data_IF_203052052211
#
_entry.id   IF_203052052211
#
_cell.length_a   1.000
_cell.length_b   1.000
_cell.length_c   1.000
_cell.angle_alpha   90.00
_cell.angle_beta   90.00
_cell.angle_gamma   90.00
#
_symmetry.space_group_name_H-M   'P 1'
#
loop_
_entity.id
_entity.type
_entity.pdbx_description
1 polymer ?
#
# COMPACT_ATOMS: atom_id res chain seq x y z
N UNK A 1 -13.20 -21.55 -6.04
CA UNK A 1 -13.38 -20.63 -6.31
C UNK A 1 -15.21 -20.34 -6.62
N UNK A 2 -16.01 -20.27 -6.19
CA UNK A 2 -18.02 -20.31 -5.56
C UNK A 2 -18.21 -19.17 -6.36
N UNK A 3 -17.81 -17.73 -6.45
CA UNK A 3 -17.94 -16.27 -6.65
C UNK A 3 -18.63 -15.55 -5.50
N UNK A 4 -18.61 -16.24 -4.37
CA UNK A 4 -18.85 -15.56 -3.08
C UNK A 4 -17.69 -15.15 -2.18
N UNK A 5 -17.85 -14.08 -1.90
CA UNK A 5 -16.42 -13.99 -0.38
C UNK A 5 -17.31 -14.62 1.12
N UNK A 6 -16.61 -15.29 1.72
CA UNK A 6 -16.43 -15.58 3.04
C UNK A 6 -16.19 -14.20 3.24
N UNK A 7 -17.00 -14.70 4.99
CA UNK A 7 -16.71 -12.97 6.01
C UNK A 7 -15.29 -12.94 6.07
N UNK A 8 -14.06 -14.11 6.59
CA UNK A 8 -13.02 -13.89 6.74
C UNK A 8 -12.24 -13.17 5.55
N UNK A 9 -12.43 -13.35 3.71
CA UNK A 9 -12.22 -13.18 2.61
C UNK A 9 -12.70 -11.63 2.32
N UNK A 10 -13.91 -11.34 3.02
CA UNK A 10 -14.37 -10.42 2.48
C UNK A 10 -13.54 -9.21 3.48
N UNK A 11 -12.98 -9.37 4.35
CA UNK A 11 -12.48 -8.69 5.91
C UNK A 11 -11.30 -8.38 5.30
N UNK A 12 -10.53 -9.18 4.62
CA UNK A 12 -8.79 -8.73 4.06
C UNK A 12 -9.04 -8.20 3.26
N UNK A 13 -9.81 -8.37 1.67
CA UNK A 13 -9.92 -8.01 0.57
C UNK A 13 -10.70 -6.24 0.74
N UNK A 14 -11.39 -6.14 2.07
CA UNK A 14 -11.66 -4.86 2.01
C UNK A 14 -10.67 -3.64 2.66
N UNK A 15 -9.36 -4.65 3.02
CA UNK A 15 -8.54 -3.40 3.79
C UNK A 15 -7.31 -3.15 2.44
N UNK A 16 -7.69 -4.03 1.45
CA UNK A 16 -6.41 -4.62 0.12
C UNK A 16 -7.29 -2.83 -0.54
N UNK A 17 -8.67 -3.15 -0.85
CA UNK A 17 -9.19 -2.36 -1.72
C UNK A 17 -9.15 -1.11 -0.68
N UNK A 18 -9.62 -0.93 0.01
CA UNK A 18 -9.38 0.66 0.77
C UNK A 18 -8.09 1.34 0.74
N UNK A 19 -7.01 -0.06 0.59
CA UNK A 19 -5.57 0.72 0.64
C UNK A 19 -5.17 1.04 -0.92
N UNK A 20 -6.12 0.52 -1.93
CA UNK A 20 -6.18 1.04 -3.83
C UNK A 20 -6.53 2.26 -3.77
N UNK A 21 -7.85 2.06 -3.30
CA UNK A 21 -8.64 3.15 -3.48
C UNK A 21 -8.62 4.45 -2.82
N UNK A 22 -7.59 4.38 -1.96
CA UNK A 22 -7.16 5.55 -1.17
C UNK A 22 -5.58 5.97 -1.97
N UNK A 23 -4.97 4.99 -2.58
CA UNK A 23 -3.78 5.07 -3.06
C UNK A 23 -4.42 6.30 -4.25
N UNK A 24 -5.24 5.75 -5.03
CA UNK A 24 -5.56 6.30 -6.60
C UNK A 24 -6.06 7.81 -6.07
N UNK A 25 -6.26 8.01 -5.07
CA UNK A 25 -7.08 9.36 -4.48
C UNK A 25 -5.86 10.16 -3.97
N UNK A 26 -4.25 9.94 -4.00
CA UNK A 26 -3.17 10.46 -3.28
C UNK A 26 -2.09 10.49 -4.10
N UNK A 27 -2.22 9.79 -5.23
CA UNK A 27 -1.91 9.82 -6.33
C UNK A 27 -1.94 11.23 -7.42
N UNK A 28 -1.05 11.99 -7.24
CA UNK A 28 -0.51 13.65 -8.30
C UNK A 28 0.46 14.14 -8.07
N UNK A 29 0.29 14.79 -9.17
CA UNK A 29 2.42 15.51 -9.00
C UNK A 29 2.17 16.25 -7.71
N UNK A 30 3.27 16.20 -7.77
CA UNK A 30 3.56 16.63 -5.88
C UNK A 30 3.46 15.73 -4.69
N UNK A 31 2.94 15.12 -4.97
CA UNK A 31 3.40 13.50 -3.72
C UNK A 31 4.79 12.39 -4.46
N UNK A 32 4.80 11.32 -3.50
CA UNK A 32 5.67 10.85 -3.98
C UNK A 32 5.57 8.90 -3.77
N UNK A 33 5.63 7.49 -4.22
CA UNK A 33 5.65 6.69 -3.79
C UNK A 33 5.58 6.59 -2.51
N UNK A 34 6.77 7.16 -1.73
CA UNK A 34 6.69 6.86 -0.32
C UNK A 34 5.78 7.41 0.28
N UNK A 35 5.52 8.41 -0.16
CA UNK A 35 4.37 8.90 1.02
C UNK A 35 2.82 8.52 0.86
N UNK A 36 2.30 7.93 -0.27
CA UNK A 36 1.45 6.96 -0.63
C UNK A 36 1.47 5.21 0.25
N UNK A 37 2.71 5.09 -0.20
CA UNK A 37 3.42 3.75 0.50
C UNK A 37 2.83 4.15 2.46
N UNK A 38 3.03 5.08 3.10
CA UNK A 38 3.30 5.55 4.52
C UNK A 38 1.33 5.42 4.65
N UNK A 39 0.35 5.83 3.53
CA UNK A 39 -1.21 6.00 4.04
C UNK A 39 -1.21 4.40 3.85
N UNK A 40 -0.94 3.63 2.82
CA UNK A 40 -1.30 2.18 3.00
C UNK A 40 -0.56 1.29 4.16
N UNK A 41 0.41 1.83 4.22
CA UNK A 41 0.59 0.82 5.95
C UNK A 41 -0.08 1.54 7.07
N UNK A 42 -0.22 2.30 7.01
CA UNK A 42 -1.22 3.02 7.87
C UNK A 42 -2.94 1.94 8.27
N UNK A 43 -3.31 2.00 7.17
CA UNK A 43 -4.25 1.35 6.49
C UNK A 43 -4.54 -0.19 6.92
N UNK A 44 -3.65 -0.66 6.69
CA UNK A 44 -3.04 -2.32 6.35
C UNK A 44 -3.34 -2.10 7.86
N UNK A 45 -2.10 -2.04 9.07
CA UNK A 45 -2.14 -2.37 10.20
C UNK A 45 -3.16 -1.60 10.83
N UNK A 46 -3.57 -0.52 10.56
CA UNK A 46 -5.16 -0.66 11.14
C UNK A 46 -6.22 -1.94 10.90
N UNK A 47 -6.34 -2.38 9.64
CA UNK A 47 -7.41 -3.30 9.68
C UNK A 47 -7.14 -4.22 10.24
N UNK A 48 -5.09 -5.03 10.34
CA UNK A 48 -5.08 -5.84 11.02
C UNK A 48 -4.89 -5.78 12.41
N UNK A 49 -5.05 -5.36 12.85
CA UNK A 49 -5.50 -4.82 14.48
C UNK A 49 -7.22 -4.87 14.76
N UNK A 50 -7.71 -4.18 13.81
CA UNK A 50 -8.91 -4.77 13.92
C UNK A 50 -9.39 -6.19 13.51
N UNK A 51 -8.93 -6.86 12.90
CA UNK A 51 -9.07 -8.26 12.54
C UNK A 51 -8.19 -8.81 14.13
N UNK A 52 -7.77 -8.27 14.82
CA UNK A 52 -6.97 -9.36 15.85
C UNK A 52 -5.59 -9.78 15.58
N UNK A 53 -5.94 -9.96 13.94
CA UNK A 53 -4.21 -10.65 13.38
C UNK A 53 -2.95 -9.86 13.98
N UNK A 54 -3.21 -8.33 13.97
CA UNK A 54 -2.06 -7.63 14.72
C UNK A 54 -2.43 -6.88 16.24
N UNK A 55 -1.55 -6.73 17.25
CA UNK A 55 -1.71 -6.79 18.84
C UNK A 55 -0.88 -5.63 18.99
N UNK A 56 -1.24 -4.21 19.37
CA UNK A 56 -0.58 -3.27 19.82
C UNK A 56 -1.19 -2.23 19.35
N UNK A 57 -0.69 -0.78 19.34
CA UNK A 57 -0.45 0.50 19.10
C UNK A 57 -0.30 0.92 17.62
N UNK A 58 -1.52 1.39 17.30
CA UNK A 58 -1.04 1.44 15.43
C UNK A 58 0.30 2.46 14.93
N UNK A 59 0.73 3.70 16.06
CA UNK A 59 2.16 3.76 15.44
C UNK A 59 2.93 3.06 15.82
N UNK A 60 2.93 2.46 17.18
CA UNK A 60 4.32 1.33 17.28
C UNK A 60 4.27 0.50 16.12
N UNK A 61 3.34 -0.05 16.00
CA UNK A 61 3.89 -1.20 14.89
C UNK A 61 3.98 -0.51 13.32
N UNK A 62 3.50 0.56 13.13
CA UNK A 62 4.17 1.52 12.11
C UNK A 62 5.93 1.56 11.70
N UNK A 63 6.11 2.18 13.11
CA UNK A 63 7.36 2.10 13.70
C UNK A 63 8.24 0.74 13.30
N UNK A 64 7.74 -0.31 13.80
CA UNK A 64 8.03 -1.40 13.81
C UNK A 64 8.26 -2.14 12.77
N UNK A 65 7.20 -1.41 11.38
CA UNK A 65 7.16 -2.23 10.08
C UNK A 65 6.76 -3.35 10.16
N UNK A 66 5.51 -3.61 11.48
CA UNK A 66 4.99 -4.90 11.51
C UNK A 66 4.06 -5.61 10.62
N UNK A 67 3.46 -5.16 9.59
CA UNK A 67 2.57 -5.14 8.32
C UNK A 67 3.87 -5.86 7.62
N UNK A 68 5.28 -5.78 7.49
CA UNK A 68 5.75 -6.91 6.58
C UNK A 68 5.54 -8.42 6.19
N UNK A 69 5.84 -9.32 7.02
CA UNK A 69 5.22 -10.32 6.87
C UNK A 69 3.81 -10.71 6.19
N UNK A 70 3.24 -9.23 5.79
CA UNK A 70 1.71 -9.89 5.06
C UNK A 70 2.01 -8.98 4.12
N UNK A 71 2.69 -7.98 3.99
CA UNK A 71 2.74 -6.73 2.68
C UNK A 71 4.48 -6.85 2.48
N UNK A 72 5.10 -7.71 1.74
CA UNK A 72 6.42 -7.48 1.44
C UNK A 72 7.05 -6.90 0.55
N UNK A 73 6.09 -6.40 0.06
CA UNK A 73 6.80 -5.88 -1.71
C UNK A 73 6.78 -4.23 -1.95
N UNK A 74 6.91 -3.61 -2.62
CA UNK A 74 6.31 -2.41 -2.89
C UNK A 74 5.39 -1.64 -3.57
N UNK A 75 4.85 -0.79 -3.30
CA UNK A 75 3.15 -0.63 -3.49
C UNK A 75 3.56 -0.40 -4.73
N UNK A 76 4.07 0.20 -5.60
CA UNK A 76 4.38 0.76 -7.13
C UNK A 76 5.61 0.67 -7.76
N UNK A 77 5.57 0.57 -8.96
CA UNK A 77 6.79 0.46 -10.20
C UNK A 77 6.10 1.04 -11.36
N UNK A 78 6.98 1.48 -12.09
CA UNK A 78 6.84 2.65 -13.15
C UNK A 78 6.48 0.88 -14.72
N UNK A 79 5.70 1.91 -15.16
CA UNK A 79 5.27 1.00 -16.25
C UNK A 79 5.28 1.36 -17.35
N UNK A 80 5.61 1.04 -18.38
CA UNK A 80 6.08 1.12 -19.80
C UNK A 80 6.59 0.12 -20.64
N UNK A 81 7.76 -0.02 -21.51
CA UNK A 81 8.01 -1.30 -22.59
C UNK A 81 8.24 -2.22 -21.80
N UNK A 82 8.90 -1.93 -20.47
CA UNK A 82 9.22 -2.91 -19.49
C UNK A 82 8.14 -3.03 -18.43
N UNK A 83 7.14 -4.49 -17.88
CA UNK A 83 6.62 -4.36 -16.69
C UNK A 83 6.90 -3.81 -15.59
N UNK A 84 8.60 -3.73 -15.23
CA UNK A 84 9.16 -2.96 -14.15
C UNK A 84 9.89 -1.84 -14.96
N UNK A 85 9.24 -0.79 -15.45
CA UNK A 85 10.20 0.21 -16.31
C UNK A 85 11.10 1.12 -15.74
N UNK A 86 12.33 1.40 -16.51
CA UNK A 86 12.90 2.00 -16.47
C UNK A 86 12.76 3.60 -15.47
N UNK A 87 13.95 3.93 -15.26
CA UNK A 87 13.61 5.54 -14.27
C UNK A 87 14.05 5.50 -12.90
N UNK A 88 14.29 6.64 -12.60
CA UNK A 88 15.22 7.00 -11.03
C UNK A 88 14.08 6.90 -10.46
N UNK A 89 13.45 6.07 -9.47
CA UNK A 89 12.88 6.28 -7.86
C UNK A 89 13.12 7.25 -6.83
N UNK A 90 14.61 7.58 -6.87
CA UNK A 90 14.62 8.13 -5.52
C UNK A 90 15.43 7.11 -4.35
N UNK A 91 15.85 7.72 -3.57
CA UNK A 91 15.76 6.49 -2.18
C UNK A 91 14.61 6.74 -1.66
N UNK A 92 14.62 5.46 -1.46
CA UNK A 92 12.98 4.27 -1.15
C UNK A 92 11.68 5.10 -1.42
N UNK A 93 12.28 5.21 -2.85
CA UNK A 93 11.12 5.67 -4.11
C UNK A 93 10.40 6.87 -3.54
N UNK A 94 11.13 8.24 -3.31
CA UNK A 94 10.82 9.46 -2.26
C UNK A 94 10.77 10.36 -3.75
N UNK A 95 11.10 9.94 -5.15
CA UNK A 95 10.92 10.73 -5.89
C UNK A 95 9.51 11.46 -5.99
N UNK A 96 9.65 12.79 -6.34
CA UNK A 96 8.30 13.39 -6.41
C UNK A 96 7.40 13.76 -7.98
N UNK A 97 6.15 12.81 -7.98
CA UNK A 97 5.57 12.94 -8.99
C UNK A 97 5.38 13.96 -9.51
N UNK A 98 5.40 13.59 -11.09
CA UNK A 98 4.87 14.53 -12.32
C UNK A 98 3.68 13.90 -12.84
N UNK A 99 3.07 14.82 -14.16
CA UNK A 99 2.50 14.73 -14.95
C UNK A 99 3.37 13.77 -16.04
N UNK A 100 2.30 12.36 -16.44
CA UNK A 100 2.61 11.51 -17.58
C UNK A 100 3.69 10.21 -17.49
N UNK A 101 4.15 10.15 -15.54
CA UNK A 101 4.51 8.99 -15.43
C UNK A 101 3.22 7.92 -15.35
N UNK A 102 3.44 6.83 -15.70
CA UNK A 102 2.83 5.70 -15.49
C UNK A 102 3.21 4.41 -14.66
#
# INVERSE_FOLDING_TARGET
MNGKFTPAQREIYDIVLESLETSLRLFRPGTSIQQVTGEVVRIMITGLVKLGILQGEVDQLIAENAHRPFFMHGLSHWLGLDVHDVGVYGPDRSRILEPAWC
#
